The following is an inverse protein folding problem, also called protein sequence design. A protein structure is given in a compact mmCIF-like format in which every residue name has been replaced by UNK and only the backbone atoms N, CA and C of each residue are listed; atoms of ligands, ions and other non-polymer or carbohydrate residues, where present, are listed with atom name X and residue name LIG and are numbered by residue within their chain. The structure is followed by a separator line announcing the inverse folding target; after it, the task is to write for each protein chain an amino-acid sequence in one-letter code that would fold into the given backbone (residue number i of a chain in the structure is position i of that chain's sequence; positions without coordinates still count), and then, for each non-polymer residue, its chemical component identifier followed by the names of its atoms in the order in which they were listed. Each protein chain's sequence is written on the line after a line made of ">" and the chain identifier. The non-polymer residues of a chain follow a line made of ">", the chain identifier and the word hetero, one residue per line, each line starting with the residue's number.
data_IF_809136864048
#
_entry.id   IF_809136864048
#
_cell.length_a   1.000
_cell.length_b   1.000
_cell.length_c   1.000
_cell.angle_alpha   90.00
_cell.angle_beta   90.00
_cell.angle_gamma   90.00
#
_symmetry.space_group_name_H-M   'P 1'
#
loop_
_entity.id
_entity.type
_entity.pdbx_description
1 polymer ?
#
# COMPACT_ATOMS: atom_id res chain seq x y z
N UNK A 1 11.02 9.36 32.61
CA UNK A 1 11.90 8.28 31.46
C UNK A 1 10.54 7.69 30.82
N UNK A 2 10.58 8.34 29.50
CA UNK A 2 9.81 7.24 28.34
C UNK A 2 10.19 6.27 28.27
N UNK A 3 9.56 4.89 28.61
CA UNK A 3 9.92 3.53 28.32
C UNK A 3 10.17 3.72 26.83
N UNK A 4 11.35 2.35 26.73
CA UNK A 4 11.43 1.97 25.18
C UNK A 4 10.34 1.06 25.19
N UNK A 5 10.19 0.78 23.90
CA UNK A 5 9.19 0.03 23.58
C UNK A 5 9.20 -0.81 22.57
N UNK A 6 9.07 -1.90 21.78
CA UNK A 6 9.04 -2.44 20.29
C UNK A 6 8.16 -1.37 19.47
N UNK A 7 9.22 -1.52 18.44
CA UNK A 7 8.79 -0.52 16.97
C UNK A 7 7.17 -1.24 16.91
N UNK A 8 6.56 -2.21 16.51
CA UNK A 8 5.53 -2.91 16.53
C UNK A 8 4.46 -2.07 17.20
N UNK A 9 4.91 -2.23 18.81
CA UNK A 9 4.06 -1.64 19.71
C UNK A 9 3.68 0.46 19.67
N UNK A 10 4.93 0.54 19.32
CA UNK A 10 4.70 1.92 19.44
C UNK A 10 4.17 2.59 17.85
N UNK A 11 4.51 1.98 16.99
CA UNK A 11 3.81 2.26 15.11
C UNK A 11 1.90 1.81 15.32
N UNK A 12 2.02 0.72 16.26
CA UNK A 12 0.15 0.56 16.22
C UNK A 12 -0.20 1.50 17.52
N UNK A 13 0.26 2.14 18.38
CA UNK A 13 -0.32 3.35 18.82
C UNK A 13 -0.45 4.26 17.93
N UNK A 14 0.79 5.02 17.89
CA UNK A 14 1.05 5.84 17.15
C UNK A 14 0.30 6.19 15.88
N UNK A 15 -0.47 5.09 15.31
CA UNK A 15 -0.63 5.31 14.14
C UNK A 15 -2.53 4.92 14.10
N UNK A 16 -2.40 3.54 15.04
CA UNK A 16 -3.80 2.93 15.15
C UNK A 16 -4.82 3.20 16.06
N UNK A 17 -4.24 3.60 17.57
CA UNK A 17 -4.58 4.11 18.68
C UNK A 17 -5.40 4.73 18.55
N UNK A 18 -5.98 5.19 20.13
CA UNK A 18 -6.91 6.23 19.96
C UNK A 18 -6.03 7.56 20.55
N UNK A 19 -6.74 8.55 18.95
CA UNK A 19 -5.60 9.54 18.90
C UNK A 19 -4.86 9.74 17.52
N UNK A 20 -4.69 8.18 17.19
CA UNK A 20 -3.49 7.97 15.95
C UNK A 20 -3.62 8.07 14.94
N UNK A 21 -2.46 8.70 14.03
CA UNK A 21 -2.05 9.53 12.75
C UNK A 21 -4.00 9.43 11.92
N UNK A 22 -4.14 7.71 11.44
CA UNK A 22 -4.93 7.44 10.67
C UNK A 22 -6.17 7.63 11.22
N UNK A 23 -6.59 8.46 12.18
CA UNK A 23 -8.30 8.42 12.60
C UNK A 23 -8.45 9.81 12.79
N UNK A 24 -7.17 10.94 12.82
CA UNK A 24 -7.28 12.34 12.25
C UNK A 24 -6.80 12.80 10.90
N UNK A 25 -5.41 12.23 10.19
CA UNK A 25 -5.23 12.97 9.59
C UNK A 25 -5.61 12.28 8.36
N UNK A 26 -5.93 12.60 7.10
CA UNK A 26 -5.98 12.13 5.40
C UNK A 26 -4.11 11.64 4.34
N UNK A 27 -4.25 10.52 4.00
CA UNK A 27 -2.98 10.49 3.16
C UNK A 27 -2.37 11.45 2.13
N UNK A 28 -4.11 12.10 1.69
CA UNK A 28 -3.96 12.76 0.82
C UNK A 28 -3.03 14.09 0.70
N UNK A 29 -3.55 14.78 2.69
CA UNK A 29 -2.27 15.86 3.00
C UNK A 29 -1.06 15.73 3.07
N UNK A 30 -0.59 14.77 2.93
CA UNK A 30 0.79 14.50 3.14
C UNK A 30 1.60 13.78 1.78
N UNK A 31 0.70 12.76 0.80
CA UNK A 31 0.99 11.95 -0.52
C UNK A 31 0.50 12.07 -1.25
N UNK A 32 0.96 12.00 -2.42
CA UNK A 32 -0.14 11.55 -3.64
C UNK A 32 -0.01 10.45 -4.07
N UNK A 33 -0.91 9.42 -3.56
CA UNK A 33 -0.81 7.76 -4.22
C UNK A 33 -1.12 7.52 -5.27
N UNK A 34 -1.28 6.14 -5.78
CA UNK A 34 -1.67 5.67 -7.08
C UNK A 34 -3.13 5.50 -6.97
N UNK A 35 -3.81 5.74 -5.99
CA UNK A 35 -4.91 5.24 -5.96
C UNK A 35 -6.17 6.90 -6.03
N UNK A 36 -5.76 7.77 -6.19
CA UNK A 36 -6.19 8.92 -6.43
C UNK A 36 -5.86 9.50 -7.83
N UNK A 37 -6.01 8.68 -8.75
CA UNK A 37 -5.59 8.42 -10.16
C UNK A 37 -6.29 8.35 -11.25
N UNK A 38 -7.42 8.97 -11.80
CA UNK A 38 -8.19 8.63 -12.60
C UNK A 38 -8.37 7.59 -13.52
N UNK A 39 -6.21 7.33 -14.18
CA UNK A 39 -5.38 6.69 -15.25
C UNK A 39 -5.72 5.15 -14.25
N UNK A 40 -5.35 5.09 -12.58
CA UNK A 40 -5.38 4.14 -11.70
C UNK A 40 -6.22 3.75 -11.98
N UNK A 41 -7.71 4.15 -11.52
CA UNK A 41 -8.41 3.87 -11.58
C UNK A 41 -9.41 2.92 -13.00
N UNK A 42 -8.68 3.53 -14.50
CA UNK A 42 -9.61 2.87 -15.62
C UNK A 42 -8.36 1.33 -15.57
N UNK A 43 -7.26 1.31 -14.91
CA UNK A 43 -6.40 -0.01 -14.97
C UNK A 43 -7.24 -0.61 -13.87
N UNK A 44 -7.90 -0.43 -13.10
CA UNK A 44 -8.14 -1.47 -11.86
C UNK A 44 -9.34 -1.89 -12.64
N UNK A 45 -10.15 -1.20 -13.02
CA UNK A 45 -11.66 -1.56 -13.59
C UNK A 45 -11.18 -2.17 -14.63
N UNK A 46 -9.93 -2.32 -15.95
CA UNK A 46 -9.80 -3.45 -16.57
C UNK A 46 -9.24 -5.30 -15.60
N UNK A 47 -8.43 -4.76 -14.52
CA UNK A 47 -8.23 -6.21 -13.94
C UNK A 47 -9.65 -6.50 -13.28
N UNK A 48 -10.91 -5.70 -12.84
CA UNK A 48 -11.99 -6.12 -12.38
C UNK A 48 -12.70 -6.62 -13.60
N UNK A 49 -12.50 -6.03 -14.90
CA UNK A 49 -13.50 -7.49 -15.61
C UNK A 49 -12.60 -8.31 -15.98
N UNK A 50 -11.40 -8.20 -16.15
CA UNK A 50 -10.52 -9.42 -16.14
C UNK A 50 -10.79 -10.71 -14.89
N UNK A 51 -10.95 -10.08 -14.06
CA UNK A 51 -11.33 -11.18 -12.84
C UNK A 51 -12.90 -11.86 -12.95
N UNK A 52 -13.90 -10.72 -13.05
CA UNK A 52 -15.21 -11.01 -13.15
C UNK A 52 -15.66 -11.87 -14.24
N UNK A 53 -14.83 -11.58 -15.14
CA UNK A 53 -14.97 -12.72 -16.20
C UNK A 53 -14.78 -14.38 -16.28
N UNK A 54 -13.19 -14.34 -15.71
CA UNK A 54 -12.85 -15.54 -15.15
C UNK A 54 -13.50 -16.37 -13.70
N UNK A 55 -14.39 -15.28 -13.48
CA UNK A 55 -15.27 -15.86 -12.34
C UNK A 55 -16.54 -16.39 -13.07
N UNK A 56 -16.29 -16.20 -14.52
CA UNK A 56 -17.91 -16.30 -15.50
C UNK A 56 -18.76 -15.56 -14.95
N UNK A 57 -18.66 -13.81 -14.68
CA UNK A 57 -19.67 -12.87 -14.36
C UNK A 57 -20.39 -13.42 -13.31
N UNK A 58 -20.66 -13.93 -12.14
CA UNK A 58 -21.53 -13.69 -11.21
C UNK A 58 -22.77 -12.79 -11.15
N UNK A 59 -23.80 -12.91 -10.65
CA UNK A 59 -24.53 -12.02 -10.07
C UNK A 59 -24.20 -10.96 -9.27
N UNK A 60 -23.25 -11.12 -8.57
CA UNK A 60 -23.03 -10.23 -7.76
C UNK A 60 -21.07 -10.18 -8.13
N UNK A 61 -20.29 -9.31 -7.56
CA UNK A 61 -19.11 -9.04 -8.01
C UNK A 61 -19.19 -8.04 -7.32
N UNK A 62 -17.56 -8.28 -5.77
CA UNK A 62 -17.33 -6.98 -5.26
C UNK A 62 -16.15 -6.52 -5.28
N UNK A 63 -15.73 -5.12 -5.38
CA UNK A 63 -14.92 -4.31 -5.52
C UNK A 63 -14.09 -4.04 -4.12
N UNK A 64 -13.26 -4.49 -3.45
CA UNK A 64 -13.16 -3.65 -1.99
C UNK A 64 -11.48 -3.65 -2.43
N UNK A 65 -11.85 -1.88 -1.48
CA UNK A 65 -10.58 -1.35 -1.31
C UNK A 65 -10.22 -1.38 0.02
N UNK A 66 -9.21 -1.50 0.65
CA UNK A 66 -8.89 -1.77 1.95
C UNK A 66 -8.29 -0.54 2.16
N UNK A 67 -7.86 0.34 2.98
CA UNK A 67 -7.19 1.61 3.46
C UNK A 67 -7.85 2.48 2.02
N UNK A 68 -8.96 2.93 2.19
CA UNK A 68 -9.48 3.62 0.77
C UNK A 68 -9.26 4.85 0.81
N UNK A 69 -8.97 5.19 1.87
CA UNK A 69 -8.54 6.51 2.12
C UNK A 69 -9.27 7.75 1.86
N UNK A 70 -9.83 8.84 1.17
CA UNK A 70 -10.95 9.51 0.64
C UNK A 70 -11.66 8.50 -0.13
N UNK A 71 -11.77 7.76 -0.73
CA UNK A 71 -12.72 7.13 -1.23
C UNK A 71 -12.25 7.33 -2.84
N UNK A 72 -11.42 7.64 -3.26
CA UNK A 72 -11.20 8.48 -4.62
C UNK A 72 -11.17 7.21 -5.63
N UNK A 73 -10.56 5.82 -5.02
CA UNK A 73 -10.69 4.81 -6.42
C UNK A 73 -11.62 4.41 -6.71
N UNK A 74 -12.85 3.88 -5.18
CA UNK A 74 -13.65 4.08 -5.82
C UNK A 74 -15.15 4.85 -6.19
N UNK A 75 -14.68 6.12 -5.78
CA UNK A 75 -15.21 7.08 -6.64
C UNK A 75 -15.48 7.20 -8.44
N UNK A 76 -13.98 6.81 -8.56
CA UNK A 76 -13.52 6.89 -10.24
C UNK A 76 -14.70 5.47 -10.63
N UNK A 77 -13.86 4.66 -10.20
CA UNK A 77 -14.64 3.04 -10.32
C UNK A 77 -16.26 3.03 -10.39
N UNK A 78 -16.57 3.70 -9.61
CA UNK A 78 -18.18 3.83 -9.35
C UNK A 78 -18.42 4.80 -10.66
N UNK A 79 -17.97 5.42 -11.85
CA UNK A 79 -18.72 6.00 -13.18
C UNK A 79 -17.89 4.78 -13.82
N UNK A 80 -16.77 3.89 -14.00
CA UNK A 80 -16.26 2.80 -14.53
C UNK A 80 -17.01 1.56 -14.39
N UNK A 81 -17.76 1.27 -13.66
CA UNK A 81 -17.97 -0.03 -13.64
C UNK A 81 -19.55 0.40 -13.43
N UNK A 82 -20.23 -0.84 -13.61
CA UNK A 82 -21.42 -1.27 -13.78
C UNK A 82 -22.18 -1.25 -12.55
N UNK A 83 -23.95 -1.57 -12.38
CA UNK A 83 -24.44 -1.63 -11.32
C UNK A 83 -24.80 -2.88 -10.49
N UNK A 84 -24.01 -4.37 -11.41
CA UNK A 84 -23.49 -5.49 -10.29
C UNK A 84 -22.64 -5.21 -9.63
N UNK A 85 -21.65 -4.02 -9.83
CA UNK A 85 -20.22 -4.05 -9.08
C UNK A 85 -20.50 -3.62 -7.69
N UNK A 86 -20.49 -4.26 -6.79
CA UNK A 86 -20.93 -4.04 -5.20
C UNK A 86 -19.06 -3.07 -4.93
N UNK A 87 -19.24 -1.99 -4.82
CA UNK A 87 -18.15 -1.33 -4.06
C UNK A 87 -17.66 -0.86 -2.82
N UNK A 88 -17.14 -1.71 -2.14
CA UNK A 88 -17.59 -1.51 -0.38
C UNK A 88 -15.87 -1.00 -0.15
N UNK A 89 -15.65 -0.11 0.18
CA UNK A 89 -14.39 0.54 1.07
C UNK A 89 -14.34 0.38 2.28
N UNK A 90 -13.45 0.09 2.67
CA UNK A 90 -12.99 -0.53 4.33
C UNK A 90 -11.63 0.48 4.64
N UNK A 91 -12.33 0.98 5.42
CA UNK A 91 -11.71 2.43 6.58
C UNK A 91 -11.94 2.87 7.76
N UNK A 92 -11.10 3.20 8.41
CA UNK A 92 -11.40 3.67 10.10
C UNK A 92 -12.49 4.77 9.64
N UNK A 93 -12.23 5.65 9.01
CA UNK A 93 -12.20 6.86 8.87
C UNK A 93 -13.88 7.09 9.04
N UNK A 94 -14.73 8.28 8.88
CA UNK A 94 -15.72 8.32 8.69
C UNK A 94 -16.24 8.44 6.86
N UNK A 95 -17.33 8.47 6.47
CA UNK A 95 -17.69 8.19 5.32
C UNK A 95 -17.59 9.82 4.68
N UNK A 96 -16.73 10.34 3.47
CA UNK A 96 -16.89 11.20 3.02
C UNK A 96 -17.88 11.67 2.32
N UNK A 97 -18.80 12.35 2.95
CA UNK A 97 -19.87 13.42 2.42
C UNK A 97 -20.03 13.36 0.90
N UNK A 98 -19.16 13.38 0.14
CA UNK A 98 -19.67 13.36 -1.62
C UNK A 98 -19.53 12.15 -2.44
N UNK A 99 -19.15 11.05 -1.26
CA UNK A 99 -19.12 9.88 -2.69
C UNK A 99 -20.13 9.02 -2.69
N UNK A 100 -20.62 9.05 -4.08
CA UNK A 100 -21.92 8.29 -4.70
C UNK A 100 -22.35 7.23 -3.44
N UNK A 101 -23.95 7.23 -3.26
CA UNK A 101 -24.15 6.06 -2.49
C UNK A 101 -24.02 4.61 -2.72
N UNK A 102 -23.88 4.69 -4.16
CA UNK A 102 -23.42 3.27 -4.53
C UNK A 102 -22.03 2.39 -3.72
N UNK A 103 -21.64 3.18 -3.13
CA UNK A 103 -19.90 2.82 -2.61
C UNK A 103 -20.68 2.73 -0.90
N UNK A 104 -20.50 1.29 -0.07
CA UNK A 104 -20.27 1.08 0.75
C UNK A 104 -18.97 1.25 1.64
N UNK A 105 -19.27 1.34 2.80
CA UNK A 105 -18.79 2.14 3.54
C UNK A 105 -18.48 1.74 4.94
N UNK A 106 -17.56 0.75 4.89
CA UNK A 106 -17.36 -0.36 5.88
C UNK A 106 -16.07 0.06 6.95
N UNK A 107 -15.86 -0.58 8.28
CA UNK A 107 -14.78 -0.27 9.22
C UNK A 107 -13.82 -1.78 9.56
N UNK A 108 -14.73 -2.91 8.30
CA UNK A 108 -14.00 -4.09 8.95
C UNK A 108 -14.85 -4.73 7.33
N UNK A 109 -13.42 -5.88 6.74
CA UNK A 109 -13.72 -6.08 5.82
C UNK A 109 -15.68 -7.40 5.80
N UNK A 110 -16.21 -7.70 4.60
CA UNK A 110 -16.71 -8.67 4.32
C UNK A 110 -16.39 -10.01 5.05
N UNK A 111 -17.04 -10.97 5.89
CA UNK A 111 -16.44 -11.84 6.38
C UNK A 111 -15.81 -12.63 5.16
N UNK A 112 -16.75 -12.98 3.91
CA UNK A 112 -16.48 -13.71 2.69
C UNK A 112 -17.09 -13.16 1.62
N UNK A 113 -16.04 -12.64 0.82
CA UNK A 113 -16.86 -12.28 -0.79
C UNK A 113 -16.25 -12.94 -1.85
N UNK A 114 -16.96 -12.89 -3.15
CA UNK A 114 -15.90 -13.08 -4.40
C UNK A 114 -15.91 -11.84 -5.13
N UNK A 115 -14.53 -11.95 -5.77
CA UNK A 115 -14.45 -10.64 -6.86
C UNK A 115 -12.82 -9.76 -6.77
N UNK A 116 -12.87 -8.43 -6.64
CA UNK A 116 -11.50 -7.92 -6.98
C UNK A 116 -11.36 -7.24 -5.21
N UNK A 117 -10.35 -7.69 -5.10
CA UNK A 117 -9.52 -6.86 -2.81
C UNK A 117 -7.98 -6.18 -3.68
N UNK A 118 -8.69 -4.75 -2.93
CA UNK A 118 -7.54 -3.78 -3.44
C UNK A 118 -6.71 -3.00 -2.11
N UNK A 119 -5.41 -3.36 -2.20
CA UNK A 119 -4.86 -2.48 -1.17
C UNK A 119 -4.07 -1.78 -1.28
N UNK A 120 -3.49 -0.33 -1.86
CA UNK A 120 -2.65 0.15 -2.28
C UNK A 120 -2.12 1.29 -0.66
N UNK A 121 -0.73 1.07 -0.60
CA UNK A 121 -0.27 1.82 0.47
C UNK A 121 -0.64 1.14 1.75
N UNK A 122 -0.63 -0.01 2.21
CA UNK A 122 -1.44 -0.35 2.92
C UNK A 122 -0.41 -1.00 4.12
N UNK A 123 0.26 -2.42 3.22
CA UNK A 123 1.71 -2.68 3.81
C UNK A 123 2.74 -2.16 4.47
N UNK A 124 2.85 -1.37 3.70
CA UNK A 124 3.99 -0.21 4.34
C UNK A 124 3.74 -0.13 6.33
N UNK A 125 2.66 0.47 6.16
CA UNK A 125 1.83 1.00 7.16
C UNK A 125 1.45 -0.18 8.21
N UNK A 126 1.85 -1.54 7.83
CA UNK A 126 1.33 -2.67 9.43
C UNK A 126 2.77 -2.31 9.62
N UNK A 127 2.30 -1.89 11.10
CA UNK A 127 3.31 -2.16 12.47
C UNK A 127 3.97 -3.34 12.22
N UNK A 128 5.29 -2.66 12.27
CA UNK A 128 6.47 -3.90 12.41
C UNK A 128 7.73 -3.46 13.33
N UNK A 129 8.09 -4.96 13.85
CA UNK A 129 9.54 -4.51 14.69
C UNK A 129 11.28 -4.53 13.88
N UNK A 130 11.64 -3.94 14.14
CA UNK A 130 13.15 -3.54 13.46
C UNK A 130 13.88 -4.53 14.51
N UNK A 131 15.29 -4.81 13.62
CA UNK A 131 16.11 -5.86 14.13
C UNK A 131 17.45 -5.00 13.82
N UNK A 132 18.25 -5.49 15.25
CA UNK A 132 19.55 -4.63 14.44
C UNK A 132 20.41 -5.92 14.64
N UNK A 133 21.98 -5.74 14.26
CA UNK A 133 23.40 -6.05 14.67
C UNK A 133 23.70 -5.38 15.82
N UNK A 134 23.73 -5.81 16.91
CA UNK A 134 24.62 -4.96 18.33
C UNK A 134 26.03 -4.71 18.35
N UNK A 135 26.79 -4.34 18.82
CA UNK A 135 28.04 -3.88 18.35
C UNK A 135 28.86 -5.26 19.00
N UNK A 136 28.20 -5.83 19.99
CA UNK A 136 29.40 -7.34 19.71
C UNK A 136 28.73 -8.49 18.68
N UNK A 137 28.10 -8.21 17.49
CA UNK A 137 27.39 -9.45 16.64
C UNK A 137 26.47 -9.57 17.10
N UNK A 138 25.10 -9.43 17.49
CA UNK A 138 24.05 -10.59 18.30
C UNK A 138 22.63 -9.60 17.33
N UNK A 139 21.90 -10.71 17.28
CA UNK A 139 20.89 -9.84 16.97
C UNK A 139 19.58 -9.43 18.16
N UNK A 140 19.43 -8.31 17.88
CA UNK A 140 18.34 -7.76 18.56
C UNK A 140 17.34 -7.15 17.77
N UNK A 141 16.16 -6.84 18.76
CA UNK A 141 14.97 -5.93 18.83
C UNK A 141 15.64 -4.33 19.04
N UNK A 142 15.48 -3.63 18.17
CA UNK A 142 15.94 -2.52 18.34
C UNK A 142 14.08 -1.47 18.78
N UNK A 143 14.69 -1.16 20.11
CA UNK A 143 13.58 -0.67 20.67
C UNK A 143 13.49 1.05 20.50
N UNK A 144 12.47 1.60 20.28
CA UNK A 144 11.96 3.30 20.20
C UNK A 144 11.37 3.75 21.74
N UNK A 145 11.75 5.04 21.84
CA UNK A 145 10.86 6.07 23.02
C UNK A 145 9.99 6.92 21.97
N UNK A 146 9.52 7.58 22.89
CA UNK A 146 7.76 8.64 22.35
C UNK A 146 9.04 9.46 21.57
N UNK A 147 10.10 9.87 22.06
CA UNK A 147 11.04 10.88 20.81
C UNK A 147 11.72 10.21 19.96
N UNK A 148 11.56 9.18 19.75
CA UNK A 148 12.23 8.39 18.26
C UNK A 148 13.78 8.11 19.00
N UNK A 149 14.18 7.92 19.92
CA UNK A 149 15.41 7.28 19.82
C UNK A 149 15.35 5.71 19.91
N UNK A 150 16.51 5.33 19.56
CA UNK A 150 16.48 3.94 19.75
C UNK A 150 17.63 3.38 20.42
N UNK A 151 16.92 2.08 20.91
CA UNK A 151 18.37 0.91 21.28
C UNK A 151 18.39 -0.56 20.83
N UNK A 152 19.47 -0.96 21.36
CA UNK A 152 18.86 -2.35 21.12
C UNK A 152 18.59 -2.72 22.71
N UNK A 153 17.54 -3.47 22.14
CA UNK A 153 16.38 -4.23 22.58
C UNK A 153 16.79 -5.93 23.33
N UNK A 154 15.73 -6.60 23.44
CA UNK A 154 15.43 -8.28 23.85
C UNK A 154 15.92 -8.98 22.64
N UNK A 155 15.89 -9.88 23.02
CA UNK A 155 16.63 -11.41 21.25
C UNK A 155 15.63 -11.27 21.02
N UNK A 156 15.67 -11.46 19.77
CA UNK A 156 14.37 -11.82 18.73
C UNK A 156 13.86 -12.98 19.25
N UNK A 157 12.53 -13.17 18.66
CA UNK A 157 11.61 -14.43 19.24
C UNK A 157 12.38 -15.37 18.01
N UNK A 158 12.05 -16.87 17.90
CA UNK A 158 12.73 -17.52 16.89
C UNK A 158 11.70 -17.63 15.68
N UNK A 159 10.52 -17.35 15.67
CA UNK A 159 10.06 -17.20 14.34
C UNK A 159 10.74 -15.45 13.88
N UNK A 160 10.70 -14.67 14.34
CA UNK A 160 11.31 -13.48 13.83
C UNK A 160 12.88 -13.61 13.44
N UNK A 161 13.89 -14.28 14.18
CA UNK A 161 15.16 -15.12 13.19
C UNK A 161 15.22 -15.57 12.50
N UNK A 162 13.89 -16.43 12.02
CA UNK A 162 13.86 -17.40 10.73
C UNK A 162 13.27 -16.79 9.83
N UNK A 163 12.69 -15.51 9.97
CA UNK A 163 11.91 -14.98 8.85
C UNK A 163 13.00 -14.29 8.65
N UNK A 164 14.42 -13.21 9.47
CA UNK A 164 15.09 -12.74 9.03
C UNK A 164 16.58 -13.22 7.80
N UNK A 165 16.35 -14.70 8.41
CA UNK A 165 17.28 -15.74 8.25
C UNK A 165 16.68 -16.04 6.89
N UNK A 166 15.58 -16.10 6.50
CA UNK A 166 14.95 -16.31 5.24
C UNK A 166 15.05 -15.16 3.87
N UNK A 167 15.05 -14.27 4.54
CA UNK A 167 14.28 -12.99 4.03
C UNK A 167 15.34 -12.33 3.88
N UNK A 168 15.39 -11.40 4.98
CA UNK A 168 16.73 -10.23 5.21
C UNK A 168 17.99 -10.17 6.33
N UNK A 169 18.55 -11.44 6.38
CA UNK A 169 19.77 -11.88 7.05
C UNK A 169 20.61 -10.30 7.12
N UNK A 170 21.28 -10.06 8.36
CA UNK A 170 21.65 -9.22 8.63
C UNK A 170 23.13 -10.32 9.24
N UNK A 171 24.10 -9.27 9.17
CA UNK A 171 25.53 -9.83 9.31
C UNK A 171 26.42 -8.85 10.04
N UNK A 172 26.51 -7.35 9.84
CA UNK A 172 27.69 -6.59 10.14
C UNK A 172 27.29 -5.88 11.04
N UNK A 173 27.36 -5.53 12.00
CA UNK A 173 26.94 -4.69 13.44
C UNK A 173 26.57 -3.01 12.97
N UNK A 174 25.36 -2.81 13.65
CA UNK A 174 24.92 -1.54 12.64
C UNK A 174 23.63 -1.72 11.62
N UNK A 175 23.81 -3.35 10.66
CA UNK A 175 22.31 -3.32 10.19
C UNK A 175 21.15 -3.30 10.55
N UNK A 176 20.25 -2.78 9.81
CA UNK A 176 19.04 -2.95 10.19
C UNK A 176 17.99 -3.83 9.42
N UNK A 177 16.99 -4.21 9.99
CA UNK A 177 15.41 -4.54 9.23
C UNK A 177 14.09 -4.61 9.87
N UNK A 178 13.65 -3.99 8.89
CA UNK A 178 12.22 -4.14 9.08
C UNK A 178 11.57 -6.08 9.12
N UNK A 179 11.58 -6.25 9.91
CA UNK A 179 10.55 -8.06 10.40
C UNK A 179 9.34 -7.68 9.24
N UNK A 180 8.78 -8.39 8.12
CA UNK A 180 8.43 -8.59 7.41
C UNK A 180 6.52 -9.39 7.98
N UNK A 181 6.77 -10.18 8.90
CA UNK A 181 5.96 -11.59 9.87
C UNK A 181 4.87 -10.56 10.17
N UNK A 182 4.16 -9.72 10.56
CA UNK A 182 2.92 -9.37 10.43
C UNK A 182 2.43 -8.56 9.26
N UNK A 183 3.24 -8.18 8.25
CA UNK A 183 2.52 -7.81 6.56
C UNK A 183 1.86 -8.73 6.30
N UNK A 184 3.34 -10.31 5.98
CA UNK A 184 1.95 -11.20 5.78
C UNK A 184 1.10 -11.69 6.30
N UNK A 185 0.99 -11.81 7.85
CA UNK A 185 -0.12 -12.51 8.42
C UNK A 185 -1.32 -11.23 8.39
N UNK A 186 -1.24 -9.82 8.25
CA UNK A 186 -2.23 -8.98 7.36
C UNK A 186 -2.50 -9.47 6.40
N UNK A 187 -1.68 -9.33 5.19
CA UNK A 187 -1.96 -9.95 3.74
C UNK A 187 -2.59 -11.26 3.44
N UNK A 188 -2.36 -12.35 4.18
CA UNK A 188 -3.34 -13.41 4.51
C UNK A 188 -4.53 -13.35 5.13
N UNK A 189 -4.76 -12.91 5.99
CA UNK A 189 -6.01 -12.35 6.94
C UNK A 189 -7.01 -11.42 5.37
N UNK A 190 -6.27 -10.75 4.52
CA UNK A 190 -7.31 -10.08 4.01
C UNK A 190 -7.52 -10.94 2.32
N UNK A 191 -6.52 -11.64 2.35
CA UNK A 191 -6.79 -13.18 1.24
C UNK A 191 -7.58 -13.82 1.39
N UNK A 192 -7.55 -14.24 2.75
CA UNK A 192 -8.86 -15.49 3.71
C UNK A 192 -10.32 -14.67 3.26
N UNK A 193 -10.44 -13.77 3.10
CA UNK A 193 -12.16 -13.38 2.68
C UNK A 193 -12.22 -13.47 1.69
N UNK A 194 -11.32 -13.27 0.62
CA UNK A 194 -11.65 -13.11 -1.57
C UNK A 194 -11.78 -15.01 -0.94
N UNK A 195 -12.77 -15.56 -1.37
CA UNK A 195 -13.61 -16.74 -1.52
C UNK A 195 -12.47 -17.28 -3.23
N UNK A 196 -12.88 -16.36 -4.14
CA UNK A 196 -12.84 -16.45 -5.63
C UNK A 196 -12.89 -15.52 -6.07
N UNK A 197 -11.47 -14.89 -6.79
CA UNK A 197 -10.87 -14.03 -7.38
C UNK A 197 -9.94 -13.06 -7.76
N UNK A 198 -9.50 -12.27 -7.64
CA UNK A 198 -7.59 -11.26 -7.49
C UNK A 198 -7.88 -10.59 -6.51
N UNK A 199 -6.82 -10.76 -6.14
CA UNK A 199 -6.17 -9.73 -4.56
C UNK A 199 -5.10 -8.70 -4.97
N UNK A 200 -5.06 -7.73 -5.24
CA UNK A 200 -3.94 -6.65 -5.44
C UNK A 200 -3.17 -5.86 -4.35
N UNK A 201 -2.01 -5.96 -4.38
CA UNK A 201 -1.16 -5.48 -3.12
C UNK A 201 -0.52 -4.37 -3.75
N UNK A 202 -0.45 -2.82 -4.00
CA UNK A 202 0.48 -1.75 -4.49
C UNK A 202 1.32 -1.36 -3.17
N UNK A 203 2.79 -1.57 -3.31
CA UNK A 203 3.28 -0.65 -2.29
C UNK A 203 4.54 -0.76 -2.66
N UNK A 204 5.33 0.33 -1.81
CA UNK A 204 6.80 0.27 -2.03
C UNK A 204 8.08 -0.51 -1.43
N UNK A 205 8.59 -1.31 -1.89
CA UNK A 205 9.48 -2.80 -1.38
C UNK A 205 10.78 -2.57 -2.36
N UNK A 206 11.49 -3.88 -1.81
CA UNK A 206 12.29 -3.99 -2.38
C UNK A 206 12.48 -5.63 -2.36
N UNK A 207 13.17 -6.38 -3.51
CA UNK A 207 13.41 -7.58 -3.44
C UNK A 207 15.03 -8.17 -2.50
N UNK A 208 15.07 -9.19 -1.81
CA UNK A 208 16.69 -9.29 -2.06
C UNK A 208 17.65 -9.01 -2.49
N UNK A 209 17.93 -9.05 -3.53
CA UNK A 209 18.69 -7.90 -4.18
C UNK A 209 19.24 -6.48 -3.91
N UNK A 210 18.02 -5.76 -3.22
CA UNK A 210 18.15 -4.47 -3.20
C UNK A 210 18.02 -3.51 -2.10
N UNK A 211 18.16 -4.52 -0.53
CA UNK A 211 17.58 -4.26 0.55
C UNK A 211 18.44 -3.32 1.24
N UNK A 212 18.09 -1.97 1.97
CA UNK A 212 19.24 -1.38 2.16
C UNK A 212 19.89 -1.56 3.71
N UNK A 213 21.10 -1.27 4.43
CA UNK A 213 21.68 -1.87 5.09
C UNK A 213 21.51 -1.26 6.42
N UNK A 214 20.77 -0.12 6.32
CA UNK A 214 20.40 0.72 7.06
C UNK A 214 18.28 0.59 7.50
N UNK A 215 17.33 -0.33 7.14
CA UNK A 215 16.42 -0.27 7.15
C UNK A 215 15.68 0.88 6.31
N UNK A 216 14.50 0.69 6.41
CA UNK A 216 13.65 1.68 5.38
C UNK A 216 12.45 2.68 6.47
N UNK A 217 12.71 1.88 7.63
CA UNK A 217 11.55 3.03 8.23
C UNK A 217 11.94 4.57 7.92
N UNK A 218 10.46 5.32 7.83
CA UNK A 218 10.63 6.70 7.56
C UNK A 218 9.16 6.71 8.69
N UNK A 219 9.60 8.57 8.42
CA UNK A 219 8.40 9.67 9.21
C UNK A 219 8.26 9.95 8.21
N UNK A 220 7.11 10.56 8.22
CA UNK A 220 6.42 11.49 7.04
C UNK A 220 4.89 12.38 7.29
N UNK A 221 5.63 13.91 7.57
CA UNK A 221 5.12 14.92 8.45
C UNK A 221 5.04 16.06 6.91
N UNK A 222 3.42 17.14 6.60
CA UNK A 222 3.68 18.33 5.89
C UNK A 222 3.72 17.60 4.15
N UNK A 223 3.97 16.31 3.74
CA UNK A 223 4.60 16.13 2.88
C UNK A 223 5.88 16.19 2.53
N UNK A 224 6.60 15.31 3.57
CA UNK A 224 7.80 15.83 3.70
C UNK A 224 8.58 14.29 4.66
N UNK A 225 9.48 13.45 3.74
CA UNK A 225 10.29 12.89 5.10
C UNK A 225 10.86 13.26 6.03
N UNK A 226 10.77 12.93 7.64
CA UNK A 226 11.58 12.99 8.55
C UNK A 226 12.00 11.79 9.48
N UNK A 227 12.52 12.26 10.86
CA UNK A 227 13.03 10.76 11.55
C UNK A 227 11.27 10.20 11.72
N UNK A 228 11.50 8.84 11.80
CA UNK A 228 10.28 8.32 12.48
C UNK A 228 10.03 8.72 14.01
N UNK A 229 9.26 8.97 14.67
CA UNK A 229 8.50 9.47 15.97
C UNK A 229 7.12 9.35 16.40
N UNK A 230 7.24 7.99 17.30
CA UNK A 230 5.96 7.40 17.45
C UNK A 230 5.39 8.12 18.11
N UNK A 231 4.83 9.26 18.35
CA UNK A 231 4.22 10.43 19.02
C UNK A 231 2.54 10.24 18.39
N UNK A 232 2.50 10.10 17.33
CA UNK A 232 1.34 10.22 16.38
C UNK A 232 1.31 11.50 15.29
N UNK A 233 2.46 12.36 15.64
CA UNK A 233 2.56 13.87 14.56
C UNK A 233 2.98 13.23 13.81
N UNK A 234 3.42 12.22 12.99
CA UNK A 234 3.49 12.01 11.49
C UNK A 234 3.24 10.64 11.15
N UNK A 235 3.63 10.49 10.17
CA UNK A 235 3.25 9.14 9.51
C UNK A 235 4.30 8.08 9.77
N UNK A 236 4.28 6.71 10.14
CA UNK A 236 5.16 5.72 9.88
C UNK A 236 5.46 4.84 9.06
N UNK A 237 6.36 4.62 7.97
CA UNK A 237 5.82 3.62 6.96
C UNK A 237 7.43 2.77 6.98
N UNK A 238 7.44 1.53 6.76
CA UNK A 238 8.83 0.98 5.73
C UNK A 238 8.22 0.26 4.92
N UNK A 239 9.69 0.35 4.13
CA UNK A 239 9.15 -0.80 2.55
C UNK A 239 9.27 -2.00 3.05
N UNK A 240 7.97 -2.82 2.39
CA UNK A 240 7.66 -3.64 2.12
C UNK A 240 8.66 -4.98 1.49
N UNK A 241 9.40 -5.86 2.35
CA UNK A 241 9.96 -6.72 1.66
C UNK A 241 8.93 -8.04 0.72
N UNK A 242 9.28 -7.46 -0.61
CA UNK A 242 8.04 -7.62 -1.28
C UNK A 242 8.39 -9.49 -1.46
N UNK A 243 9.37 -9.68 -1.85
CA UNK A 243 9.68 -11.38 -2.17
C UNK A 243 8.86 -12.35 -0.90
N UNK A 244 9.00 -11.45 -0.01
CA UNK A 244 8.77 -12.50 1.66
C UNK A 244 6.51 -12.50 1.28
N UNK A 245 5.75 -11.58 0.54
CA UNK A 245 4.81 -11.27 0.59
C UNK A 245 4.15 -12.91 -0.43
N UNK A 246 3.43 -13.63 -0.31
CA UNK A 246 2.29 -14.55 -1.20
C UNK A 246 1.84 -14.34 -2.14
N UNK A 247 2.18 -13.80 -2.78
CA UNK A 247 1.85 -13.00 -4.19
C UNK A 247 2.02 -14.53 -5.14
N UNK A 248 1.13 -14.64 -6.40
CA UNK A 248 1.64 -15.49 -7.41
C UNK A 248 1.65 -14.70 -8.67
N UNK A 249 2.33 -13.32 -8.59
CA UNK A 249 3.00 -12.39 -9.61
C UNK A 249 3.17 -11.18 -8.89
N UNK A 250 4.55 -10.68 -9.33
CA UNK A 250 5.18 -9.86 -8.69
C UNK A 250 5.71 -9.02 -10.06
N UNK A 251 5.38 -7.69 -10.15
CA UNK A 251 5.73 -6.49 -10.88
C UNK A 251 6.05 -5.33 -10.98
N UNK A 252 7.25 -4.66 -11.24
CA UNK A 252 6.75 -3.24 -11.24
C UNK A 252 5.51 -2.57 -11.61
N UNK A 253 5.11 -1.68 -11.13
CA UNK A 253 3.61 -1.24 -11.16
C UNK A 253 3.46 -0.50 -13.08
N UNK A 254 4.83 0.07 -13.09
CA UNK A 254 4.40 0.48 -14.79
C UNK A 254 4.11 -0.74 -15.38
N UNK A 255 4.45 -1.64 -15.02
CA UNK A 255 4.42 -2.47 -16.30
C UNK A 255 2.92 -3.63 -16.27
N UNK A 256 2.74 -3.77 -14.69
CA UNK A 256 1.35 -4.32 -14.60
C UNK A 256 0.18 -3.36 -15.16
N UNK A 257 0.29 -1.63 -15.39
CA UNK A 257 -0.60 -1.26 -15.85
C UNK A 257 -0.25 -0.83 -17.51
N UNK A 258 0.77 -1.42 -18.05
CA UNK A 258 1.15 -1.35 -19.35
C UNK A 258 0.33 -2.66 -19.28
N UNK A 259 0.37 -3.63 -19.50
CA UNK A 259 -0.27 -4.82 -19.75
C UNK A 259 -1.95 -4.87 -19.71
N UNK A 260 -2.17 -3.60 -18.35
CA UNK A 260 -3.81 -3.17 -18.89
C UNK A 260 -3.94 -2.12 -19.43
N UNK A 261 -2.83 -1.60 -20.22
CA UNK A 261 -3.69 -1.31 -21.27
C UNK A 261 -3.23 0.16 -21.54
N UNK A 262 -2.49 1.01 -20.13
CA UNK A 262 -1.94 2.34 -19.86
C UNK A 262 -1.42 2.51 -21.04
N UNK A 263 -1.47 4.01 -21.55
CA UNK A 263 -0.56 4.42 -22.67
C UNK A 263 -0.25 5.85 -22.33
N UNK A 264 0.83 6.56 -21.52
CA UNK A 264 1.18 7.66 -21.51
C UNK A 264 1.72 8.26 -23.04
N UNK A 265 1.05 8.21 -24.01
CA UNK A 265 1.92 8.64 -25.46
C UNK A 265 0.87 10.27 -25.38
N UNK A 266 1.79 11.19 -25.79
CA UNK A 266 0.86 12.35 -25.98
C UNK A 266 0.35 12.42 -27.03
N UNK A 267 -0.77 13.48 -27.20
CA UNK A 267 -1.64 13.11 -28.60
C UNK A 267 -1.10 14.13 -29.57
N UNK A 268 -1.51 13.81 -31.15
CA UNK A 268 -0.65 14.42 -31.64
C UNK A 268 -1.17 15.86 -31.54
N UNK A 269 -0.20 16.34 -32.30
CA UNK A 269 0.44 18.11 -32.16
C UNK A 269 -0.83 19.04 -33.44
N UNK A 270 -1.55 17.57 -34.35
CA UNK A 270 -2.36 18.12 -35.27
C UNK A 270 -4.15 18.26 -34.53
N UNK A 271 -4.12 17.67 -33.24
CA UNK A 271 -5.18 17.89 -32.26
C UNK A 271 -5.66 19.29 -31.96
N UNK A 272 -4.44 19.26 -31.43
CA UNK A 272 -4.10 21.10 -31.12
C UNK A 272 -4.79 22.06 -32.02
N UNK A 273 -4.39 21.74 -33.13
CA UNK A 273 -5.16 23.20 -34.00
C UNK A 273 -6.42 22.82 -35.00
N UNK A 274 -7.13 21.49 -34.70
CA UNK A 274 -8.46 21.61 -35.08
C UNK A 274 -9.54 21.19 -33.96
N UNK A 275 -8.88 20.74 -32.64
CA UNK A 275 -9.69 21.07 -31.10
C UNK A 275 -8.82 20.64 -30.02
N UNK A 276 -8.40 22.16 -29.80
CA UNK A 276 -7.43 22.61 -28.66
C UNK A 276 -7.74 22.17 -27.04
N UNK A 277 -9.69 21.81 -27.20
CA UNK A 277 -9.83 21.62 -25.81
C UNK A 277 -9.35 20.46 -25.33
N UNK A 278 -9.98 19.40 -26.88
CA UNK A 278 -9.85 17.74 -26.77
C UNK A 278 -7.98 17.96 -26.37
N UNK A 279 -7.43 18.22 -27.00
CA UNK A 279 -5.67 18.05 -26.87
C UNK A 279 -5.51 18.27 -25.34
N UNK A 280 -5.74 19.41 -25.04
CA UNK A 280 -5.74 20.05 -23.40
C UNK A 280 -6.15 18.81 -22.74
N UNK A 281 -7.44 18.11 -22.69
CA UNK A 281 -7.77 16.98 -21.64
C UNK A 281 -6.53 16.05 -22.51
N UNK A 282 -6.70 15.28 -23.55
CA UNK A 282 -5.59 14.60 -23.83
C UNK A 282 -4.54 14.37 -23.32
N UNK A 283 -3.90 15.78 -23.40
CA UNK A 283 -2.41 15.63 -22.67
C UNK A 283 -2.40 15.96 -21.39
N UNK A 284 -3.37 16.37 -20.78
CA UNK A 284 -3.82 16.44 -19.10
C UNK A 284 -3.53 14.88 -18.75
N UNK A 285 -4.57 13.91 -19.37
CA UNK A 285 -4.69 12.67 -19.47
C UNK A 285 -2.87 11.52 -19.45
N UNK A 286 -2.62 12.32 -20.76
CA UNK A 286 -1.03 11.21 -20.76
C UNK A 286 -0.28 12.11 -20.05
N UNK A 287 -0.27 13.27 -19.27
CA UNK A 287 0.81 13.24 -18.42
C UNK A 287 0.37 13.04 -16.82
N UNK A 288 -0.77 12.81 -16.83
CA UNK A 288 -1.19 12.05 -15.17
C UNK A 288 -0.60 10.54 -15.50
N UNK A 289 -1.28 9.72 -16.56
CA UNK A 289 -0.43 8.43 -16.84
C UNK A 289 0.94 8.39 -17.07
N UNK A 290 1.55 9.64 -17.65
CA UNK A 290 3.38 9.23 -17.41
C UNK A 290 3.84 9.39 -16.26
N UNK A 291 3.07 10.04 -15.02
CA UNK A 291 3.53 10.30 -13.94
C UNK A 291 3.56 8.50 -12.63
N UNK A 292 1.86 8.09 -13.01
CA UNK A 292 1.84 6.54 -12.67
C UNK A 292 2.62 5.49 -12.80
N UNK A 293 2.93 5.79 -14.02
CA UNK A 293 4.16 5.12 -14.85
C UNK A 293 5.73 5.67 -14.59
N UNK A 294 5.77 6.71 -13.90
CA UNK A 294 7.25 7.04 -13.63
C UNK A 294 8.15 6.12 -13.09
N UNK A 295 9.72 5.57 -13.23
CA UNK A 295 10.38 4.65 -12.54
C UNK A 295 10.75 4.99 -11.67
N UNK A 296 10.91 6.22 -11.43
CA UNK A 296 11.74 6.84 -10.26
C UNK A 296 10.59 7.28 -9.18
N UNK A 297 9.35 7.57 -9.29
CA UNK A 297 8.15 7.62 -8.72
C UNK A 297 7.08 6.14 -8.52
N UNK A 298 5.76 6.76 -8.88
CA UNK A 298 4.82 5.57 -8.45
C UNK A 298 5.03 4.16 -9.52
N UNK A 299 5.39 4.22 -10.76
CA UNK A 299 5.91 3.43 -11.43
C UNK A 299 7.10 2.45 -10.82
N UNK A 300 7.35 2.63 -9.79
CA UNK A 300 8.44 2.20 -8.99
C UNK A 300 7.86 1.25 -7.81
N UNK A 301 6.48 1.51 -7.36
CA UNK A 301 5.96 0.50 -6.72
C UNK A 301 5.81 -0.96 -7.21
N UNK A 302 5.62 -1.96 -6.46
CA UNK A 302 5.26 -3.15 -6.46
C UNK A 302 4.31 -3.80 -6.63
N UNK A 303 3.54 -4.45 -7.63
CA UNK A 303 2.02 -5.07 -8.35
C UNK A 303 2.03 -6.15 -7.63
N UNK A 304 1.72 -6.85 -6.88
CA UNK A 304 1.42 -7.84 -6.10
C UNK A 304 0.12 -8.47 -6.21
N UNK A 305 0.07 -9.57 -6.85
CA UNK A 305 -1.21 -10.27 -7.32
C UNK A 305 -1.56 -11.62 -7.02
N UNK A 306 -2.23 -12.08 -6.40
CA UNK A 306 -3.33 -13.15 -6.15
C UNK A 306 -4.05 -13.47 -6.73
N UNK A 307 -4.53 -14.59 -7.48
CA UNK A 307 -5.21 -15.36 -7.96
C UNK A 307 -6.32 -16.24 -7.12
N UNK A 308 -7.84 -16.54 -6.58
CA UNK A 308 -8.23 -17.14 -5.74
C UNK A 308 -9.25 -18.29 -6.23
#
# INVERSE_FOLDING_TARGET
>A
MSGFERWSTAMERALYGPGGFYRRELPVHHFSTSAQTPAFAEAVAQLADEADERLGRPRSFAVVDVGAGNGDLLFHLSELLDDRARLIAVELRPRPRHLPERIEWRRRLPDAFEGLLIACELLDNVPCDRALVDEDGRLRYEEVNRDGATRAGGRLDEADEQWLAAWWPLRDPGERAEIGRPREARWRELTERLVRGTALAVDYGHLGSDRPEGGTMTGFKDGRSTEPVPDGSCDITAHVAVDAIPADRVEPQRDALRALGLNATRPPMSLAYRDPTAYAVALANASATARLMDPAGLGAQWWMRTDR
#
